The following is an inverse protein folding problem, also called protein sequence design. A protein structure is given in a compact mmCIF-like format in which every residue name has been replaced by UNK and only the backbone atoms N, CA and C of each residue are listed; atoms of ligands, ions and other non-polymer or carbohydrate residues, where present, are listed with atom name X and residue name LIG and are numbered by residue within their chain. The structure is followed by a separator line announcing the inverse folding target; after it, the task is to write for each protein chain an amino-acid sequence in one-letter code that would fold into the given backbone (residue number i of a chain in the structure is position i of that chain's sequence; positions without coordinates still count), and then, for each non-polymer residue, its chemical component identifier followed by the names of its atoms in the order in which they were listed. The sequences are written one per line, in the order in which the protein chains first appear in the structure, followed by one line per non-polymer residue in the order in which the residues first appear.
data_IF_329968584580
#
_entry.id   IF_329968584580
#
_cell.length_a   1.000
_cell.length_b   1.000
_cell.length_c   1.000
_cell.angle_alpha   90.00
_cell.angle_beta   90.00
_cell.angle_gamma   90.00
#
_symmetry.space_group_name_H-M   'P 1'
#
loop_
_entity.id
_entity.type
_entity.pdbx_description
1 polymer ?
#
# COMPACT_ATOMS: atom_id res chain seq x y z
N UNK A 1 -78.40 -18.08 -0.60
CA UNK A 1 -77.44 -19.16 0.43
C UNK A 1 -76.07 -17.91 -0.19
N UNK A 2 -75.43 -17.08 1.10
CA UNK A 2 -74.13 -16.61 0.88
C UNK A 2 -73.41 -17.33 1.16
N UNK A 3 -72.18 -17.68 0.59
CA UNK A 3 -71.03 -18.89 1.17
C UNK A 3 -69.75 -17.71 1.03
N UNK A 4 -69.23 -17.53 2.52
CA UNK A 4 -68.18 -16.90 2.81
C UNK A 4 -67.19 -17.04 2.25
N UNK A 5 -66.82 -15.98 1.63
CA UNK A 5 -65.19 -15.55 1.09
C UNK A 5 -64.24 -15.63 2.33
N UNK A 6 -63.90 -16.72 2.29
CA UNK A 6 -62.65 -16.96 3.00
C UNK A 6 -61.85 -15.82 2.87
N UNK A 7 -60.98 -15.18 3.80
CA UNK A 7 -59.80 -14.08 3.45
C UNK A 7 -58.37 -15.47 3.06
N UNK A 8 -58.14 -15.40 1.97
CA UNK A 8 -57.02 -16.08 1.89
C UNK A 8 -55.48 -15.08 2.59
N UNK A 9 -54.95 -15.47 3.59
CA UNK A 9 -53.75 -15.20 4.06
C UNK A 9 -52.48 -14.93 2.95
N UNK A 10 -52.77 -13.18 2.94
CA UNK A 10 -51.70 -12.39 1.89
C UNK A 10 -50.28 -13.05 2.73
N UNK A 11 -49.95 -13.40 3.79
CA UNK A 11 -48.96 -14.15 4.40
C UNK A 11 -48.03 -15.34 3.58
N UNK A 12 -48.48 -15.98 2.24
CA UNK A 12 -47.96 -17.12 1.65
C UNK A 12 -47.81 -16.53 0.04
N UNK A 13 -47.67 -15.75 -0.33
CA UNK A 13 -47.55 -14.90 -1.28
C UNK A 13 -46.34 -13.83 -1.08
N UNK A 14 -45.44 -13.55 0.58
CA UNK A 14 -44.36 -12.77 0.32
C UNK A 14 -42.78 -14.14 0.78
N UNK A 15 -43.28 -15.07 0.31
CA UNK A 15 -42.43 -16.41 0.95
C UNK A 15 -41.67 -16.54 -0.49
N UNK A 16 -41.98 -15.89 -1.65
CA UNK A 16 -41.22 -15.96 -2.85
C UNK A 16 -39.96 -15.15 -3.09
N UNK A 17 -38.96 -15.93 -2.77
CA UNK A 17 -37.62 -14.71 -2.89
C UNK A 17 -37.35 -14.11 -1.44
N UNK A 18 -36.84 -15.27 -0.11
CA UNK A 18 -35.91 -14.93 0.99
C UNK A 18 -35.22 -14.32 1.19
N UNK A 19 -35.80 -12.57 1.54
CA UNK A 19 -34.24 -11.79 2.16
C UNK A 19 -34.58 -11.86 3.25
N UNK A 20 -33.65 -12.97 4.21
CA UNK A 20 -33.83 -12.48 5.32
C UNK A 20 -33.26 -11.33 5.19
N UNK A 21 -34.08 -10.02 6.22
CA UNK A 21 -33.28 -9.08 6.55
C UNK A 21 -32.23 -9.25 7.55
N UNK A 22 -30.62 -9.56 6.99
CA UNK A 22 -30.24 -9.79 8.02
C UNK A 22 -29.87 -8.52 9.25
N UNK A 23 -29.64 -8.86 10.45
CA UNK A 23 -29.22 -7.73 11.17
C UNK A 23 -28.36 -7.55 10.98
N UNK A 24 -27.69 -6.11 10.67
CA UNK A 24 -26.71 -5.55 10.43
C UNK A 24 -25.30 -5.98 11.46
N UNK A 25 -24.02 -6.76 10.78
CA UNK A 25 -23.31 -6.79 11.95
C UNK A 25 -23.08 -6.09 12.75
N UNK A 26 -23.34 -6.38 13.99
CA UNK A 26 -22.73 -5.48 15.27
C UNK A 26 -21.08 -5.67 15.80
N UNK A 27 -20.16 -4.62 15.81
CA UNK A 27 -18.35 -5.24 16.15
C UNK A 27 -18.89 -5.78 17.63
N UNK A 28 -19.98 -5.34 18.41
CA UNK A 28 -20.04 -6.02 19.58
C UNK A 28 -20.11 -6.98 20.04
N UNK A 29 -20.66 -7.33 19.28
CA UNK A 29 -21.16 -9.10 19.24
C UNK A 29 -20.12 -10.14 18.79
N UNK A 30 -19.07 -9.92 18.41
CA UNK A 30 -18.27 -10.55 17.97
C UNK A 30 -16.94 -10.54 18.53
N UNK A 31 -16.11 -11.28 18.79
CA UNK A 31 -14.43 -11.38 19.55
C UNK A 31 -13.90 -10.90 18.79
N UNK A 32 -12.72 -10.41 19.22
CA UNK A 32 -11.53 -9.54 18.74
C UNK A 32 -10.28 -10.25 17.72
N UNK A 33 -10.45 -11.67 18.30
CA UNK A 33 -9.93 -12.82 17.26
C UNK A 33 -10.52 -13.18 16.18
N UNK A 34 -12.08 -12.84 15.85
CA UNK A 34 -13.10 -13.26 14.22
C UNK A 34 -12.64 -11.51 13.95
N UNK A 35 -12.56 -10.45 14.68
CA UNK A 35 -12.51 -9.32 13.98
C UNK A 35 -11.45 -9.26 13.23
N UNK A 36 -10.02 -9.65 13.98
CA UNK A 36 -8.85 -9.82 13.14
C UNK A 36 -8.39 -10.72 12.27
N UNK A 37 -9.18 -12.05 12.30
CA UNK A 37 -9.03 -12.84 11.09
C UNK A 37 -10.31 -12.47 9.99
N UNK A 38 -11.18 -11.91 10.27
CA UNK A 38 -12.23 -11.38 9.30
C UNK A 38 -11.60 -9.63 8.47
N UNK A 39 -11.06 -9.00 9.15
CA UNK A 39 -11.05 -7.27 8.75
C UNK A 39 -9.60 -7.39 8.72
N UNK A 40 -8.69 -8.46 9.95
CA UNK A 40 -7.61 -7.51 9.33
C UNK A 40 -6.95 -6.73 10.64
N UNK A 41 -8.09 -6.21 11.74
CA UNK A 41 -7.55 -5.01 12.61
C UNK A 41 -8.47 -5.31 13.59
N UNK A 42 -7.67 -5.62 14.62
CA UNK A 42 -8.02 -5.08 16.22
C UNK A 42 -9.47 -4.44 16.54
N UNK A 43 -10.26 -3.92 16.99
CA UNK A 43 -11.70 -3.25 17.42
C UNK A 43 -11.66 -1.78 17.49
N UNK A 44 -9.99 -1.68 18.63
CA UNK A 44 -9.76 -0.48 19.00
C UNK A 44 -9.56 0.45 17.58
N UNK A 45 -8.45 -0.51 16.60
CA UNK A 45 -8.10 0.16 15.34
C UNK A 45 -9.24 0.44 14.23
N UNK A 46 -10.06 0.02 14.54
CA UNK A 46 -11.26 -0.04 13.21
C UNK A 46 -12.08 1.00 14.26
N UNK A 47 -12.66 1.34 15.61
CA UNK A 47 -13.38 2.15 15.76
C UNK A 47 -12.39 3.14 15.96
N UNK A 48 -11.09 3.93 16.01
CA UNK A 48 -10.26 4.79 15.85
C UNK A 48 -10.64 5.52 14.71
N UNK A 49 -10.75 4.26 13.36
CA UNK A 49 -10.73 4.20 11.53
C UNK A 49 -12.33 4.73 11.31
N UNK A 50 -13.75 4.56 11.81
CA UNK A 50 -14.82 4.80 11.87
C UNK A 50 -14.63 6.54 11.95
N UNK A 51 -14.38 7.02 13.53
CA UNK A 51 -14.00 8.26 13.80
C UNK A 51 -13.26 9.01 12.92
N UNK A 52 -12.09 8.71 12.70
CA UNK A 52 -11.61 9.75 11.50
C UNK A 52 -12.12 9.43 10.06
N UNK A 53 -12.94 8.70 9.78
CA UNK A 53 -13.63 8.56 8.29
C UNK A 53 -14.94 9.07 8.38
N UNK A 54 -15.43 9.03 9.52
CA UNK A 54 -17.10 9.53 9.87
C UNK A 54 -17.77 10.76 8.65
N UNK A 55 -16.99 11.72 8.89
CA UNK A 55 -17.24 12.60 8.38
C UNK A 55 -17.66 13.01 6.60
N UNK A 56 -16.77 12.09 6.10
CA UNK A 56 -16.58 11.76 4.70
C UNK A 56 -17.51 10.82 4.41
N UNK A 57 -18.07 9.90 5.34
CA UNK A 57 -18.93 8.54 4.74
C UNK A 57 -20.28 9.00 5.23
N UNK A 58 -20.21 9.75 6.06
CA UNK A 58 -21.59 10.55 6.69
C UNK A 58 -22.82 10.45 5.56
N UNK A 59 -23.86 10.12 5.05
CA UNK A 59 -24.92 10.57 4.12
C UNK A 59 -26.00 11.84 4.84
N UNK A 60 -26.07 12.56 4.60
CA UNK A 60 -27.58 13.64 4.53
C UNK A 60 -28.54 12.77 3.74
N UNK A 61 -29.04 12.39 4.06
CA UNK A 61 -30.30 10.86 3.80
C UNK A 61 -31.81 10.85 4.71
N UNK A 62 -32.58 11.11 3.38
CA UNK A 62 -34.08 10.79 4.42
C UNK A 62 -34.05 9.62 4.48
N UNK A 63 -33.60 8.50 3.66
CA UNK A 63 -33.58 7.08 3.50
C UNK A 63 -33.49 6.70 4.86
N UNK A 64 -35.11 5.83 5.39
CA UNK A 64 -34.84 4.81 6.19
C UNK A 64 -33.79 3.98 6.21
N UNK A 65 -32.57 3.48 6.81
CA UNK A 65 -31.68 2.83 6.47
C UNK A 65 -30.55 2.98 5.69
N UNK A 66 -29.70 4.05 5.84
CA UNK A 66 -28.65 4.16 5.50
C UNK A 66 -27.92 3.30 6.03
N UNK A 67 -26.30 2.94 5.28
CA UNK A 67 -25.43 1.99 5.71
C UNK A 67 -24.81 2.79 6.52
N UNK A 68 -24.46 2.39 7.91
CA UNK A 68 -23.45 3.36 8.80
C UNK A 68 -22.00 3.39 8.69
N UNK A 69 -21.22 4.65 8.49
CA UNK A 69 -19.96 4.67 8.32
C UNK A 69 -19.25 3.24 9.10
N UNK A 70 -19.36 2.66 10.22
CA UNK A 70 -18.73 1.44 10.85
C UNK A 70 -19.21 0.95 9.63
N UNK A 71 -20.63 -0.03 9.28
CA UNK A 71 -20.56 -1.39 7.82
C UNK A 71 -19.78 -0.95 6.95
N UNK A 72 -19.71 0.27 6.35
CA UNK A 72 -18.87 1.18 5.40
C UNK A 72 -17.56 0.52 5.76
N UNK A 73 -16.99 0.52 6.72
CA UNK A 73 -15.32 0.48 6.97
C UNK A 73 -15.48 -1.00 7.02
N UNK A 74 -16.01 -1.85 8.02
CA UNK A 74 -15.89 -3.15 7.46
C UNK A 74 -16.22 -3.98 6.48
N UNK A 75 -16.95 -3.48 5.80
CA UNK A 75 -17.10 -3.95 3.97
C UNK A 75 -15.85 -3.41 3.56
N UNK A 76 -15.33 -2.36 3.64
CA UNK A 76 -13.74 -1.98 2.89
C UNK A 76 -12.85 -3.11 3.55
N UNK A 77 -12.84 -2.69 5.05
CA UNK A 77 -11.28 -3.53 5.38
C UNK A 77 -11.55 -5.15 4.89
N UNK A 78 -12.71 -5.86 4.76
CA UNK A 78 -13.17 -7.17 4.52
C UNK A 78 -12.37 -7.56 2.89
N UNK A 79 -12.84 -6.68 2.05
CA UNK A 79 -12.35 -6.91 0.88
C UNK A 79 -10.96 -6.23 0.93
N UNK A 80 -10.08 -5.44 0.95
CA UNK A 80 -9.22 -5.53 1.66
C UNK A 80 -7.79 -6.35 1.72
N UNK A 81 -8.60 -6.98 2.93
CA UNK A 81 -7.76 -7.81 3.53
C UNK A 81 -8.10 -9.41 3.71
N UNK A 82 -9.02 -9.40 2.90
CA UNK A 82 -9.29 -11.24 2.41
C UNK A 82 -8.95 -11.28 0.93
N UNK A 83 -8.70 -10.65 0.00
CA UNK A 83 -8.58 -10.61 -1.30
C UNK A 83 -9.74 -11.24 -2.33
N UNK A 84 -10.64 -11.60 -1.47
CA UNK A 84 -12.11 -12.48 -1.82
C UNK A 84 -13.27 -11.48 -2.58
N UNK A 85 -13.50 -12.36 -3.42
CA UNK A 85 -15.03 -11.64 -4.32
C UNK A 85 -15.82 -10.81 -3.28
N UNK A 86 -16.28 -9.77 -3.45
CA UNK A 86 -17.10 -9.08 -2.60
C UNK A 86 -18.55 -9.48 -2.14
N UNK A 87 -19.04 -10.60 -3.54
CA UNK A 87 -19.98 -11.30 -3.00
C UNK A 87 -20.01 -11.83 -1.29
N UNK A 88 -18.99 -13.00 -0.86
CA UNK A 88 -18.52 -13.73 -0.09
C UNK A 88 -18.86 -12.44 1.14
N UNK A 89 -17.89 -11.60 1.42
CA UNK A 89 -18.07 -10.42 2.09
C UNK A 89 -19.47 -10.20 2.61
N UNK A 90 -20.20 -9.53 1.38
CA UNK A 90 -21.47 -8.83 1.37
C UNK A 90 -22.74 -9.58 1.97
N UNK A 91 -22.43 -11.12 1.80
CA UNK A 91 -23.28 -12.35 2.90
C UNK A 91 -22.88 -12.30 4.53
N UNK A 92 -21.65 -11.77 4.76
CA UNK A 92 -20.81 -12.00 5.60
C UNK A 92 -21.59 -10.59 6.81
N UNK A 93 -21.38 -9.92 6.23
CA UNK A 93 -21.77 -7.92 6.62
C UNK A 93 -23.62 -7.91 6.64
N UNK A 94 -24.10 -9.06 5.78
CA UNK A 94 -25.43 -8.54 5.33
C UNK A 94 -25.80 -7.44 4.39
N UNK A 95 -25.29 -7.24 3.08
CA UNK A 95 -25.26 -6.21 2.21
C UNK A 95 -25.38 -6.48 0.59
N UNK A 96 -25.83 -5.46 -0.12
CA UNK A 96 -26.04 -6.34 -1.54
C UNK A 96 -24.56 -6.41 -2.24
N UNK A 97 -24.33 -6.96 -3.07
CA UNK A 97 -22.77 -6.81 -3.81
C UNK A 97 -23.15 -4.90 -4.30
N UNK A 98 -24.07 -4.77 -4.78
CA UNK A 98 -24.20 -3.44 -5.23
C UNK A 98 -23.70 -2.29 -4.14
N UNK A 99 -24.02 -2.55 -2.90
CA UNK A 99 -23.97 -2.12 -1.74
C UNK A 99 -22.26 -1.84 -1.24
N UNK A 100 -21.99 -3.53 -1.23
CA UNK A 100 -20.14 -3.70 -1.00
C UNK A 100 -19.32 -2.63 -1.60
N UNK A 101 -19.84 -3.10 -3.54
CA UNK A 101 -19.15 -2.23 -4.18
C UNK A 101 -19.26 -0.05 -4.33
N UNK A 102 -20.30 -0.03 -3.45
CA UNK A 102 -19.77 1.48 -2.84
C UNK A 102 -19.34 1.77 -1.73
N UNK A 103 -19.92 0.35 -0.78
CA UNK A 103 -18.87 0.71 0.28
C UNK A 103 -17.61 1.08 0.23
N UNK A 104 -17.23 -0.01 -0.57
CA UNK A 104 -15.54 -0.20 -0.94
C UNK A 104 -14.83 1.19 -1.97
N UNK A 105 -15.81 1.72 -2.79
CA UNK A 105 -15.71 3.07 -3.30
C UNK A 105 -15.36 4.34 -2.67
N UNK A 106 -16.54 4.14 -1.33
CA UNK A 106 -16.63 5.06 -0.88
C UNK A 106 -15.21 5.53 0.50
N UNK A 107 -15.27 4.41 0.86
CA UNK A 107 -14.10 4.41 1.98
C UNK A 107 -12.75 4.68 1.33
N UNK A 108 -12.12 3.76 -0.14
CA UNK A 108 -11.28 4.35 -0.81
C UNK A 108 -11.18 5.80 -1.01
N UNK A 109 -12.02 6.34 -1.49
CA UNK A 109 -11.95 8.15 -1.59
C UNK A 109 -11.81 8.68 -0.50
N UNK A 110 -12.41 8.37 0.81
CA UNK A 110 -11.97 9.16 2.24
C UNK A 110 -10.90 8.92 2.65
N UNK A 111 -10.18 7.71 2.53
CA UNK A 111 -8.38 7.00 2.70
C UNK A 111 -7.78 7.64 1.71
N UNK A 112 -7.74 7.90 0.84
CA UNK A 112 -7.30 8.92 -0.13
C UNK A 112 -7.03 10.22 0.32
N UNK A 113 -7.89 10.94 0.56
CA UNK A 113 -8.53 12.29 1.26
C UNK A 113 -7.49 12.76 2.46
N UNK A 114 -7.53 11.12 2.91
CA UNK A 114 -6.84 11.29 3.96
C UNK A 114 -5.07 11.20 4.05
N UNK A 115 -4.59 10.84 2.52
CA UNK A 115 -3.06 10.75 2.37
C UNK A 115 -2.13 11.89 2.31
N UNK A 116 -2.12 12.96 2.55
CA UNK A 116 -1.33 14.07 2.63
C UNK A 116 -1.49 14.02 4.40
N UNK A 117 -2.20 13.53 4.98
CA UNK A 117 -1.95 13.69 6.99
C UNK A 117 -1.30 12.29 7.09
N UNK A 118 -0.93 11.40 6.12
CA UNK A 118 -0.62 10.01 6.73
C UNK A 118 0.90 9.87 5.50
N UNK A 119 0.81 10.09 4.49
CA UNK A 119 2.37 9.92 3.72
C UNK A 119 3.03 11.32 3.21
N UNK A 120 3.91 11.23 3.45
CA UNK A 120 5.39 12.57 3.60
C UNK A 120 6.21 12.36 4.25
N UNK A 121 7.14 13.03 3.83
CA UNK A 121 7.83 13.43 4.88
C UNK A 121 7.96 14.72 6.01
N UNK A 122 8.49 14.20 6.90
CA UNK A 122 7.72 15.42 7.81
C UNK A 122 9.03 16.23 7.78
N UNK A 123 8.59 17.46 8.07
CA UNK A 123 9.88 19.18 8.63
C UNK A 123 10.22 18.95 9.55
N UNK A 124 9.83 18.47 10.66
CA UNK A 124 10.25 18.01 11.54
C UNK A 124 11.58 17.56 11.97
N UNK A 125 12.41 18.51 12.55
CA UNK A 125 13.69 18.07 12.06
C UNK A 125 13.80 16.82 13.29
N UNK A 126 13.60 16.97 14.82
CA UNK A 126 13.40 16.10 15.66
C UNK A 126 13.40 14.53 15.24
N UNK A 127 11.90 14.52 14.09
CA UNK A 127 11.65 13.39 13.82
C UNK A 127 12.54 13.38 12.64
N UNK A 128 12.87 13.72 11.62
CA UNK A 128 14.05 13.39 11.04
C UNK A 128 15.63 12.95 11.34
N UNK A 129 15.60 13.47 12.63
CA UNK A 129 16.80 12.96 13.26
C UNK A 129 16.50 11.72 13.69
N UNK A 130 16.00 11.42 14.69
CA UNK A 130 15.62 10.06 14.75
C UNK A 130 15.21 8.69 13.30
N UNK A 131 14.65 9.36 12.72
CA UNK A 131 14.82 8.58 11.49
C UNK A 131 16.22 8.12 10.85
N UNK A 132 16.74 9.53 10.80
CA UNK A 132 18.09 8.84 10.52
C UNK A 132 19.46 8.02 11.39
N UNK A 133 18.60 8.32 13.03
CA UNK A 133 19.58 7.55 13.56
C UNK A 133 18.89 5.97 13.27
N UNK A 134 17.62 5.79 13.53
CA UNK A 134 17.16 4.51 13.62
C UNK A 134 17.57 3.56 12.06
N UNK A 135 17.86 4.18 11.05
CA UNK A 135 18.47 3.75 9.64
C UNK A 135 19.98 3.59 9.90
N UNK A 136 20.56 3.94 10.47
CA UNK A 136 22.25 3.77 11.10
C UNK A 136 22.17 2.60 12.00
N UNK A 137 21.39 2.76 12.58
CA UNK A 137 21.23 1.44 13.46
C UNK A 137 20.89 -0.15 13.40
N UNK A 138 20.75 0.25 11.51
CA UNK A 138 20.48 -1.14 10.80
C UNK A 138 21.12 -1.66 10.51
N UNK A 139 22.75 -1.08 9.69
CA UNK A 139 23.77 -1.18 8.95
C UNK A 139 24.64 -0.27 8.83
N UNK A 140 24.91 0.82 9.75
CA UNK A 140 25.64 1.58 10.16
C UNK A 140 25.64 2.68 8.71
N UNK A 141 25.06 3.13 8.11
CA UNK A 141 24.62 4.35 6.57
C UNK A 141 24.18 5.52 7.41
N UNK A 142 24.99 6.55 7.72
CA UNK A 142 25.14 7.77 8.11
C UNK A 142 23.83 8.63 7.06
N UNK A 143 22.88 9.04 7.90
CA UNK A 143 21.97 10.27 7.41
C UNK A 143 20.61 9.77 6.08
N UNK A 144 20.71 8.41 6.57
CA UNK A 144 19.88 7.95 5.37
C UNK A 144 18.11 8.80 5.57
N UNK A 145 17.87 8.97 4.61
CA UNK A 145 16.35 9.73 4.73
C UNK A 145 15.07 8.50 4.49
N UNK A 146 15.96 7.19 4.10
CA UNK A 146 14.44 7.26 3.12
C UNK A 146 14.86 5.62 2.37
N UNK A 147 14.12 4.87 2.21
CA UNK A 147 14.69 3.52 0.82
C UNK A 147 13.65 3.77 0.06
N UNK A 148 13.54 3.50 -1.47
CA UNK A 148 13.30 3.70 -2.71
C UNK A 148 13.13 2.62 -3.19
N UNK A 149 12.03 2.23 -3.75
CA UNK A 149 11.71 0.46 -4.63
C UNK A 149 10.42 1.08 -5.45
N UNK A 150 10.46 0.08 -6.32
CA UNK A 150 9.40 0.13 -7.29
C UNK A 150 8.72 -1.67 -6.72
N UNK A 151 7.48 -1.57 -6.97
CA UNK A 151 6.86 -3.18 -7.04
C UNK A 151 5.86 -3.05 -8.15
N UNK A 152 5.51 -4.20 -8.77
CA UNK A 152 4.60 -4.47 -9.67
C UNK A 152 3.00 -4.99 -8.78
N UNK A 153 2.06 -3.96 -8.75
CA UNK A 153 0.78 -4.98 -8.28
C UNK A 153 -0.44 -5.46 -9.64
N UNK A 154 -0.64 -6.91 -9.44
CA UNK A 154 -1.22 -7.62 -10.40
C UNK A 154 -2.59 -6.53 -10.96
N UNK A 155 -3.21 -6.37 -12.07
CA UNK A 155 -4.24 -6.06 -12.67
C UNK A 155 -5.19 -6.77 -13.71
N UNK A 156 -6.18 -7.09 -13.62
CA UNK A 156 -6.69 -7.03 -14.94
C UNK A 156 -6.21 -6.89 -16.21
N UNK A 157 -5.98 -6.78 -17.35
CA UNK A 157 -5.96 -6.52 -18.63
C UNK A 157 -6.89 -5.48 -18.75
N UNK A 158 -6.38 -4.48 -19.06
CA UNK A 158 -7.44 -2.94 -19.54
C UNK A 158 -8.31 -3.78 -20.53
N UNK A 159 -7.93 -3.81 -21.46
CA UNK A 159 -8.00 -4.23 -22.76
C UNK A 159 -6.94 -5.05 -23.09
N UNK A 160 -7.37 -6.09 -23.77
CA UNK A 160 -6.44 -7.12 -23.98
C UNK A 160 -4.75 -6.73 -25.16
N UNK A 161 -5.18 -5.56 -26.16
CA UNK A 161 -4.40 -5.49 -26.42
C UNK A 161 -3.09 -4.05 -26.15
N UNK A 162 -3.93 -3.46 -24.85
CA UNK A 162 -2.92 -2.40 -24.16
C UNK A 162 -1.66 -3.12 -23.88
N UNK A 163 -0.85 -3.09 -24.42
CA UNK A 163 0.88 -3.19 -23.63
C UNK A 163 1.18 -2.28 -22.98
N UNK A 164 0.60 -0.87 -22.47
CA UNK A 164 1.48 0.33 -22.20
C UNK A 164 1.10 -0.53 -20.36
N UNK A 165 0.37 -1.61 -20.12
CA UNK A 165 0.29 -1.99 -18.74
C UNK A 165 0.84 -3.28 -18.34
N UNK A 166 1.83 -4.11 -20.02
CA UNK A 166 2.41 -5.47 -19.61
C UNK A 166 4.13 -5.01 -18.84
N UNK A 167 4.33 -5.52 -17.66
CA UNK A 167 5.72 -6.01 -17.49
C UNK A 167 6.45 -6.61 -18.07
N UNK A 168 7.62 -6.36 -17.66
CA UNK A 168 8.96 -7.65 -18.11
C UNK A 168 8.57 -8.79 -17.86
N UNK A 169 8.23 -9.13 -16.65
CA UNK A 169 7.46 -10.33 -16.58
C UNK A 169 6.24 -10.74 -17.36
N UNK A 170 5.87 -10.26 -18.53
CA UNK A 170 4.97 -10.67 -19.14
C UNK A 170 3.39 -10.24 -18.68
N UNK A 171 2.87 -9.86 -17.88
CA UNK A 171 1.75 -9.56 -16.66
C UNK A 171 1.53 -8.11 -16.65
N UNK A 172 0.09 -8.05 -16.45
CA UNK A 172 -0.44 -6.75 -16.51
C UNK A 172 -0.50 -6.40 -15.32
N UNK A 173 0.24 -4.84 -14.94
CA UNK A 173 0.16 -4.58 -13.57
C UNK A 173 0.68 -3.07 -13.63
N UNK A 174 0.21 -2.47 -12.30
CA UNK A 174 0.66 -1.25 -12.02
C UNK A 174 2.09 -0.99 -11.48
N UNK A 175 2.74 -0.45 -11.91
CA UNK A 175 3.97 -0.50 -11.09
C UNK A 175 3.78 0.79 -10.38
N UNK A 176 4.16 0.43 -9.04
CA UNK A 176 4.28 1.37 -7.52
C UNK A 176 5.46 1.72 -7.48
N UNK A 177 5.87 2.69 -7.09
CA UNK A 177 6.97 3.88 -6.17
C UNK A 177 7.02 3.62 -4.71
N UNK A 178 7.55 3.22 -4.14
CA UNK A 178 7.20 3.74 -2.70
C UNK A 178 8.39 4.04 -1.95
N UNK A 179 8.40 5.05 -0.79
CA UNK A 179 9.66 5.36 0.15
C UNK A 179 9.24 4.99 1.34
N UNK A 180 9.84 4.55 2.47
CA UNK A 180 9.97 4.28 3.64
C UNK A 180 10.94 4.49 4.56
N UNK A 181 10.35 4.49 5.41
CA UNK A 181 11.57 4.85 6.77
C UNK A 181 12.17 3.76 7.25
N UNK A 182 12.72 3.22 8.50
CA UNK A 182 13.46 2.21 8.93
C UNK A 182 12.24 0.97 9.25
N UNK A 183 11.34 1.87 9.63
CA UNK A 183 10.14 0.78 10.18
C UNK A 183 8.99 0.33 9.47
N UNK A 184 9.49 0.92 7.96
CA UNK A 184 7.93 0.55 6.91
C UNK A 184 7.14 1.47 6.46
N UNK A 185 7.15 2.70 7.37
CA UNK A 185 6.45 3.92 7.56
C UNK A 185 6.45 4.40 6.05
N UNK A 186 5.79 4.52 5.20
CA UNK A 186 5.53 5.42 4.04
C UNK A 186 5.81 6.90 3.95
N UNK A 187 6.99 7.55 3.52
CA UNK A 187 7.25 8.81 3.11
C UNK A 187 6.45 9.10 1.75
N UNK A 188 6.34 8.72 0.41
CA UNK A 188 5.96 8.80 -0.44
C UNK A 188 5.33 7.45 -0.98
N UNK A 189 4.27 7.74 -1.67
CA UNK A 189 3.78 6.72 -2.44
C UNK A 189 3.19 6.96 -4.10
N UNK A 190 3.47 6.62 -4.96
CA UNK A 190 2.94 6.43 -6.16
C UNK A 190 2.59 5.37 -6.42
N UNK A 191 1.17 5.36 -6.78
CA UNK A 191 0.21 4.24 -7.19
C UNK A 191 -0.16 3.83 -8.54
N UNK A 192 0.41 4.68 -9.13
CA UNK A 192 -0.54 5.01 -10.76
C UNK A 192 0.34 4.95 -11.96
N UNK A 193 1.45 4.04 -11.85
CA UNK A 193 2.26 3.73 -12.91
C UNK A 193 2.16 2.85 -13.78
N UNK A 194 1.58 3.09 -14.94
CA UNK A 194 1.55 1.33 -16.15
C UNK A 194 2.99 0.85 -16.08
N UNK A 195 2.53 -0.62 -15.65
CA UNK A 195 3.24 -1.72 -15.57
C UNK A 195 4.86 -1.97 -16.49
N UNK A 196 4.53 -1.27 -17.68
CA UNK A 196 5.21 -1.00 -19.09
C UNK A 196 6.90 -0.40 -18.65
N UNK A 197 6.57 0.59 -17.82
CA UNK A 197 7.37 1.87 -17.70
C UNK A 197 8.63 1.22 -16.53
N UNK A 198 10.20 1.35 -16.81
CA UNK A 198 10.89 1.37 -16.02
C UNK A 198 11.08 1.61 -14.85
N UNK A 199 11.70 1.32 -13.27
CA UNK A 199 11.68 2.21 -12.41
C UNK A 199 12.62 3.06 -12.17
N UNK A 200 13.46 3.46 -13.18
CA UNK A 200 13.95 4.98 -13.75
C UNK A 200 13.39 5.62 -14.74
N UNK A 201 12.15 5.15 -15.12
CA UNK A 201 11.08 6.17 -15.87
C UNK A 201 10.24 6.79 -15.03
N UNK A 202 9.80 5.52 -14.32
CA UNK A 202 9.04 6.25 -13.10
C UNK A 202 9.94 6.86 -11.93
N UNK A 203 10.61 6.76 -11.56
CA UNK A 203 11.47 7.80 -10.35
C UNK A 203 11.84 9.04 -11.09
N UNK A 204 12.04 9.39 -12.40
CA UNK A 204 12.27 10.57 -12.99
C UNK A 204 11.44 11.40 -13.37
N UNK A 205 10.33 10.98 -12.98
CA UNK A 205 9.04 11.59 -13.08
C UNK A 205 8.11 11.81 -11.81
N UNK A 206 8.75 11.38 -10.87
CA UNK A 206 8.12 10.88 -9.55
C UNK A 206 8.13 12.48 -8.66
N UNK A 207 7.23 12.44 -7.57
CA UNK A 207 7.15 13.55 -7.14
C UNK A 207 8.45 13.74 -6.04
N UNK A 208 8.93 12.65 -5.71
CA UNK A 208 10.20 12.28 -4.34
C UNK A 208 11.44 12.85 -5.14
N UNK A 209 11.27 12.39 -6.49
CA UNK A 209 13.19 12.90 -7.51
C UNK A 209 12.72 14.45 -7.67
N UNK A 210 11.44 15.12 -8.08
CA UNK A 210 11.07 16.66 -7.89
C UNK A 210 11.84 17.35 -6.63
N UNK A 211 11.03 16.94 -5.44
CA UNK A 211 11.45 17.48 -4.32
C UNK A 211 12.71 17.32 -4.09
N UNK A 212 13.87 16.26 -4.51
CA UNK A 212 15.26 16.10 -3.87
C UNK A 212 16.22 16.99 -4.51
N UNK A 213 15.34 17.11 -5.83
CA UNK A 213 16.24 17.78 -6.95
C UNK A 213 16.40 19.31 -6.91
N UNK A 214 15.01 19.60 -6.38
CA UNK A 214 14.90 21.36 -5.67
C UNK A 214 15.35 21.85 -4.49
N UNK A 215 15.60 21.13 -3.88
CA UNK A 215 15.83 21.41 -2.19
C UNK A 215 16.81 21.64 -1.67
N UNK A 216 18.22 21.74 -2.37
CA UNK A 216 19.67 21.65 -1.97
C UNK A 216 19.78 20.60 -0.82
N UNK A 217 19.10 19.26 -0.95
CA UNK A 217 19.06 18.18 0.32
C UNK A 217 20.63 17.61 0.19
N UNK A 218 21.27 19.21 1.20
CA UNK A 218 22.71 18.48 1.67
C UNK A 218 22.70 17.60 2.92
N UNK A 219 21.62 17.51 3.00
CA UNK A 219 21.21 17.07 4.83
C UNK A 219 20.83 15.18 4.95
N UNK A 220 21.22 14.57 3.75
CA UNK A 220 21.22 13.16 3.97
C UNK A 220 20.86 12.55 2.52
N UNK A 221 20.43 11.13 2.20
CA UNK A 221 20.28 10.36 1.33
C UNK A 221 19.27 9.42 1.09
N UNK A 222 18.71 9.30 -0.30
CA UNK A 222 18.09 7.94 -0.02
C UNK A 222 18.84 7.04 -0.59
N UNK A 223 18.17 5.90 -0.07
CA UNK A 223 18.87 4.45 -1.06
C UNK A 223 17.90 4.08 -1.83
N UNK A 224 18.73 4.22 -3.37
CA UNK A 224 17.98 3.23 -4.29
C UNK A 224 19.04 1.86 -4.93
N UNK A 225 18.62 0.71 -5.23
CA UNK A 225 18.90 -0.20 -5.73
C UNK A 225 19.73 0.24 -7.18
N UNK A 226 20.56 -0.74 -7.65
CA UNK A 226 20.79 -0.82 -9.27
C UNK A 226 20.62 -0.48 -10.17
N UNK A 227 18.88 0.23 -10.46
CA UNK A 227 18.01 0.46 -11.14
C UNK A 227 17.68 1.71 -11.48
N UNK A 228 18.30 2.04 -10.17
CA UNK A 228 18.61 3.79 -10.01
C UNK A 228 19.35 4.46 -9.91
N UNK A 229 19.34 5.76 -10.64
CA UNK A 229 20.75 6.80 -11.44
C UNK A 229 21.59 6.88 -10.01
N UNK A 230 22.67 7.00 -9.96
CA UNK A 230 23.28 7.13 -8.43
C UNK A 230 23.01 9.19 -8.41
N UNK A 231 22.91 9.77 -7.63
CA UNK A 231 23.11 11.47 -7.42
C UNK A 231 23.60 11.49 -6.26
N UNK A 232 23.69 13.24 -6.24
CA UNK A 232 24.34 13.08 -4.66
C UNK A 232 23.59 13.22 -3.20
N UNK A 233 22.37 12.79 -3.57
CA UNK A 233 21.21 12.57 -2.34
C UNK A 233 20.56 11.06 -2.73
N UNK A 234 21.37 10.73 -3.70
CA UNK A 234 20.47 9.31 -3.68
C UNK A 234 21.29 7.92 -4.09
N UNK A 235 22.20 7.21 -3.14
CA UNK A 235 22.41 6.15 -3.15
C UNK A 235 22.72 4.64 -4.03
N UNK A 236 23.30 4.40 -4.42
CA UNK A 236 22.92 2.99 -4.63
C UNK A 236 24.34 1.98 -4.66
N UNK A 237 24.26 0.85 -4.83
CA UNK A 237 25.63 -0.91 -4.50
C UNK A 237 26.55 0.07 -5.35
N UNK A 238 27.85 -0.16 -5.48
CA UNK A 238 28.93 -0.03 -6.18
C UNK A 238 28.50 -1.17 -7.50
N UNK A 239 28.53 -1.30 -8.53
CA UNK A 239 28.32 -2.83 -9.33
C UNK A 239 29.42 -3.51 -9.42
N UNK A 240 30.57 -3.14 -9.34
CA UNK A 240 32.06 -3.76 -9.43
C UNK A 240 33.12 -3.56 -7.49
N UNK A 241 32.58 -3.47 -6.65
CA UNK A 241 33.63 -3.79 -5.44
C UNK A 241 34.88 -4.47 -5.73
N UNK A 242 35.76 -3.70 -5.70
CA UNK A 242 37.09 -3.75 -5.74
C UNK A 242 38.03 -4.01 -4.26
N UNK A 243 37.38 -2.86 -3.12
CA UNK A 243 38.08 -3.06 -2.07
C UNK A 243 37.35 -3.50 -0.61
N UNK A 244 37.94 -3.53 0.76
CA UNK A 244 36.98 -4.39 1.48
C UNK A 244 35.69 -3.27 1.70
N UNK A 245 36.11 -2.22 1.62
CA UNK A 245 34.96 -0.76 2.14
C UNK A 245 33.94 -0.87 1.51
N UNK A 246 34.16 -1.15 0.31
CA UNK A 246 33.25 -0.97 -0.71
C UNK A 246 31.93 -2.09 -0.60
N UNK A 247 32.93 -3.84 -0.57
CA UNK A 247 31.99 -4.54 0.13
C UNK A 247 31.25 -4.49 0.94
N UNK A 248 31.87 -3.90 2.71
CA UNK A 248 31.15 -3.58 3.48
C UNK A 248 29.57 -2.32 2.99
N UNK A 249 30.35 -1.89 1.92
CA UNK A 249 29.34 -0.43 1.98
C UNK A 249 27.97 -1.22 1.28
N UNK A 250 28.73 -2.15 0.37
CA UNK A 250 27.43 -3.21 -0.38
C UNK A 250 26.20 -3.85 0.51
N UNK A 251 26.42 -4.61 1.27
CA UNK A 251 26.46 -5.12 2.39
C UNK A 251 25.55 -4.88 3.37
N UNK A 252 25.48 -3.45 3.54
CA UNK A 252 25.06 -1.98 4.71
C UNK A 252 23.73 -1.74 3.83
N UNK A 253 24.33 -1.48 2.67
CA UNK A 253 23.33 -1.23 1.50
C UNK A 253 22.24 -1.97 1.02
N UNK A 254 22.74 -3.42 1.05
CA UNK A 254 21.33 -4.27 0.63
C UNK A 254 20.38 -4.19 1.72
N UNK A 255 21.35 -4.46 3.13
CA UNK A 255 21.02 -5.02 4.26
C UNK A 255 19.33 -3.84 4.29
N UNK A 256 19.67 -2.28 4.26
CA UNK A 256 19.00 -1.66 4.66
C UNK A 256 17.77 -1.41 3.66
N UNK A 257 18.37 -1.86 2.38
CA UNK A 257 16.97 -1.40 1.45
C UNK A 257 16.01 -2.49 1.17
N UNK A 258 16.39 -3.34 2.04
CA UNK A 258 15.50 -4.97 2.21
C UNK A 258 14.33 -4.33 3.11
N UNK A 259 14.64 -3.17 3.79
CA UNK A 259 13.45 -2.53 4.43
C UNK A 259 12.01 -2.86 3.22
N UNK A 260 12.02 -1.99 2.50
CA UNK A 260 11.33 -1.14 1.14
C UNK A 260 10.67 -2.81 0.64
N UNK A 261 11.29 -3.71 0.06
CA UNK A 261 10.91 -4.92 0.24
C UNK A 261 9.94 -5.37 1.26
N UNK A 262 10.75 -5.80 2.34
CA UNK A 262 9.66 -6.39 3.37
C UNK A 262 8.51 -5.30 3.93
N UNK A 263 8.26 -4.09 3.34
CA UNK A 263 7.38 -3.17 3.55
C UNK A 263 6.14 -3.56 2.09
N UNK A 264 6.35 -3.75 0.98
CA UNK A 264 5.86 -4.31 0.14
C UNK A 264 5.10 -5.80 0.59
N UNK A 265 5.88 -6.43 1.06
CA UNK A 265 5.69 -8.06 1.17
C UNK A 265 4.53 -7.96 2.80
N UNK A 266 4.30 -7.08 3.84
CA UNK A 266 3.96 -6.50 4.72
C UNK A 266 2.99 -5.74 4.51
N UNK A 267 2.61 -4.88 3.29
CA UNK A 267 1.40 -4.72 2.61
C UNK A 267 0.58 -5.50 2.07
N UNK A 268 1.34 -6.32 1.22
CA UNK A 268 0.55 -7.36 0.01
C UNK A 268 -0.11 -8.56 1.16
N UNK A 269 0.97 -9.47 1.70
CA UNK A 269 0.60 -9.20 3.19
C UNK A 269 -1.17 -8.70 3.95
N UNK A 270 -1.21 -7.81 4.91
CA UNK A 270 -2.37 -7.46 4.91
C UNK A 270 -3.60 -7.25 4.39
N UNK A 271 -3.12 -6.56 3.37
CA UNK A 271 -4.28 -6.19 1.86
C UNK A 271 -3.93 -7.24 0.84
N UNK A 272 -4.48 -8.37 1.20
CA UNK A 272 -4.89 -9.92 -0.10
C UNK A 272 -5.23 -9.16 -1.33
N UNK A 273 -5.93 -8.34 -1.64
CA UNK A 273 -6.59 -7.34 -2.60
C UNK A 273 -5.26 -7.66 -3.92
N UNK A 274 -4.48 -7.15 -2.88
CA UNK A 274 -3.15 -6.38 -3.77
C UNK A 274 -1.88 -7.63 -3.93
N UNK A 275 -2.54 -9.46 -3.50
CA UNK A 275 -1.07 -10.39 -3.19
C UNK A 275 -1.99 -11.00 -5.03
N UNK A 276 -1.24 -11.31 -6.07
CA UNK A 276 -1.61 -11.80 -6.62
C UNK A 276 -2.04 -12.87 -6.91
N UNK A 277 -1.21 -13.90 -5.43
CA UNK A 277 -1.37 -15.37 -5.46
C UNK A 277 -2.28 -15.82 -5.57
N UNK A 278 -3.78 -14.62 -4.44
CA UNK A 278 -5.11 -14.76 -4.90
C UNK A 278 -5.89 -14.70 -5.98
N UNK A 279 -5.55 -13.91 -6.49
CA UNK A 279 -5.93 -13.56 -8.31
C UNK A 279 -5.45 -12.16 -8.52
N UNK A 280 -6.20 -11.36 -9.15
CA UNK A 280 -5.66 -10.03 -9.31
C UNK A 280 -6.80 -8.89 -9.62
N UNK A 281 -6.58 -7.83 -9.08
CA UNK A 281 -7.56 -6.71 -9.08
C UNK A 281 -8.73 -6.53 -10.52
N UNK A 282 -10.10 -6.75 -10.38
CA UNK A 282 -10.42 -7.32 -11.43
C UNK A 282 -11.46 -5.39 -11.72
N UNK A 283 -10.95 -3.94 -11.72
CA UNK A 283 -11.21 -2.99 -11.90
C UNK A 283 -10.35 -2.41 -12.91
N UNK A 284 -10.38 -1.49 -13.31
CA UNK A 284 -9.81 -0.20 -14.85
C UNK A 284 -8.68 0.30 -13.85
N UNK A 285 -7.22 0.44 -14.52
CA UNK A 285 -5.90 0.53 -13.83
C UNK A 285 -6.10 1.67 -13.02
N UNK A 286 -7.08 2.99 -12.90
CA UNK A 286 -7.16 3.97 -12.10
C UNK A 286 -7.79 3.63 -10.71
N UNK A 287 -9.11 2.42 -10.90
CA UNK A 287 -9.90 2.15 -10.03
C UNK A 287 -8.83 1.56 -8.74
N UNK A 288 -7.63 0.53 -9.61
CA UNK A 288 -7.06 -0.07 -9.30
C UNK A 288 -5.38 0.76 -8.20
N UNK A 289 -5.54 1.69 -8.82
CA UNK A 289 -4.13 2.92 -8.07
C UNK A 289 -4.84 3.30 -7.06
N UNK A 290 -6.45 3.73 -7.04
CA UNK A 290 -6.81 4.15 -5.62
C UNK A 290 -7.04 3.52 -4.66
N UNK A 291 -7.15 1.84 -4.77
CA UNK A 291 -7.51 0.92 -3.99
C UNK A 291 -6.24 0.61 -3.47
N UNK A 292 -4.61 0.67 -4.21
CA UNK A 292 -3.65 0.45 -3.82
C UNK A 292 -3.35 1.62 -2.78
N UNK A 293 -3.71 2.90 -2.82
CA UNK A 293 -2.96 4.21 -2.52
C UNK A 293 -4.13 4.02 -1.06
N UNK A 294 -4.84 3.45 -1.06
CA UNK A 294 -5.69 3.60 0.09
C UNK A 294 -5.49 2.42 1.24
N UNK A 295 -4.64 1.14 0.58
CA UNK A 295 -3.93 0.05 1.31
C UNK A 295 -2.87 1.38 1.74
N UNK A 296 -2.22 1.73 1.25
CA UNK A 296 -0.90 2.45 0.94
C UNK A 296 -0.99 3.42 2.68
N UNK A 297 -2.20 4.25 2.41
CA UNK A 297 -2.80 5.28 3.67
C UNK A 297 -3.19 4.19 5.40
N UNK A 298 -3.81 3.52 4.91
CA UNK A 298 -4.49 2.25 5.88
C UNK A 298 -3.24 1.95 6.86
N UNK A 299 -2.27 1.44 6.29
CA UNK A 299 -0.55 0.78 6.20
C UNK A 299 -0.06 1.83 7.51
N UNK A 300 0.00 3.09 7.09
CA UNK A 300 1.04 4.37 7.50
C UNK A 300 -0.39 4.48 8.95
N UNK A 301 -1.62 4.25 8.52
CA UNK A 301 -2.63 4.90 9.65
C UNK A 301 -2.47 3.69 11.23
N UNK A 302 -2.37 2.66 10.38
CA UNK A 302 -2.08 1.49 11.44
C UNK A 302 -0.72 1.40 12.22
N UNK A 303 -0.13 1.79 11.60
CA UNK A 303 1.46 2.16 12.33
C UNK A 303 1.76 2.82 12.73
N UNK A 304 0.87 4.37 12.87
CA UNK A 304 0.56 5.31 13.87
C UNK A 304 0.07 5.17 15.01
N UNK A 305 -0.61 3.85 14.68
CA UNK A 305 -1.59 3.61 15.96
C UNK A 305 -0.77 2.89 16.97
N UNK A 306 -0.39 2.15 16.64
CA UNK A 306 0.57 1.30 17.49
C UNK A 306 0.90 -0.11 17.08
N UNK A 307 0.49 -0.18 15.53
CA UNK A 307 0.29 -1.81 15.02
C UNK A 307 1.76 -1.89 14.62
N UNK A 308 2.08 -2.83 14.16
CA UNK A 308 3.96 -3.38 13.86
C UNK A 308 2.99 -3.61 12.49
N UNK A 309 4.30 -3.26 11.59
CA UNK A 309 4.46 -3.47 9.84
C UNK A 309 4.82 -5.21 9.85
N UNK A 310 5.45 -5.68 10.58
CA UNK A 310 5.68 -6.69 10.30
C UNK A 310 4.82 -8.04 10.88
N UNK A 311 3.67 -7.72 11.21
CA UNK A 311 3.13 -8.75 12.24
C UNK A 311 2.60 -9.81 11.56
N UNK A 312 2.31 -9.43 10.18
CA UNK A 312 1.86 -10.35 9.25
C UNK A 312 3.42 -10.91 7.75
N UNK A 313 4.21 -11.14 8.45
CA UNK A 313 4.85 -11.19 7.40
C UNK A 313 5.84 -12.70 6.89
N UNK A 314 5.00 -12.70 5.40
CA UNK A 314 5.63 -14.28 5.57
C UNK A 314 6.77 -14.58 5.07
N UNK A 315 7.58 -15.16 5.57
CA UNK A 315 9.02 -15.67 4.91
C UNK A 315 8.91 -16.76 3.81
N UNK A 316 8.68 -15.52 2.41
CA UNK A 316 8.88 -16.61 1.43
C UNK A 316 10.59 -15.58 0.29
N UNK A 317 10.92 -16.65 -0.26
CA UNK A 317 12.35 -15.83 -0.83
C UNK A 317 12.01 -15.41 -2.07
N UNK A 318 13.00 -14.45 -1.47
CA UNK A 318 12.75 -13.21 -3.20
C UNK A 318 12.94 -13.37 -4.64
N UNK A 319 12.66 -14.03 -5.55
CA UNK A 319 12.72 -14.34 -6.68
C UNK A 319 13.17 -12.76 -7.84
N UNK A 320 14.74 -12.65 -7.17
CA UNK A 320 15.67 -11.61 -7.68
C UNK A 320 16.19 -11.85 -8.65
N UNK A 321 15.24 -11.28 -9.88
CA UNK A 321 15.72 -11.78 -11.21
C UNK A 321 16.54 -10.38 -11.51
N UNK A 322 17.81 -10.24 -11.83
CA UNK A 322 18.81 -9.27 -12.22
C UNK A 322 18.80 -8.91 -13.43
N UNK A 323 18.11 -7.87 -13.89
CA UNK A 323 18.21 -6.76 -15.01
C UNK A 323 18.97 -6.58 -15.72
N UNK A 324 19.24 -6.42 -16.84
CA UNK A 324 20.41 -5.28 -17.52
C UNK A 324 20.18 -4.10 -17.51
N UNK A 325 21.70 -3.78 -16.97
CA UNK A 325 21.82 -2.10 -16.79
C UNK A 325 21.78 -1.61 -17.81
N UNK A 326 20.66 -0.18 -18.19
CA UNK A 326 20.88 0.67 -19.74
C UNK A 326 22.40 1.30 -19.77
N UNK A 327 23.23 1.63 -20.13
CA UNK A 327 24.74 1.70 -20.11
C UNK A 327 25.11 3.49 -20.43
N UNK A 328 23.53 3.95 -20.55
CA UNK A 328 23.95 5.44 -21.39
C UNK A 328 23.95 6.34 -20.51
N UNK A 329 23.50 6.49 -18.78
CA UNK A 329 23.71 7.60 -18.07
C UNK A 329 24.82 7.92 -17.60
N UNK A 330 25.08 8.69 -18.39
CA UNK A 330 26.62 9.43 -17.79
C UNK A 330 26.75 9.39 -16.56
N UNK A 331 27.41 8.73 -15.09
CA UNK A 331 27.30 9.40 -13.85
C UNK A 331 28.20 10.34 -13.42
N UNK A 332 27.43 11.26 -13.12
CA UNK A 332 27.83 12.28 -12.52
C UNK A 332 28.66 12.15 -11.49
N UNK A 333 30.19 12.90 -11.87
CA UNK A 333 31.46 12.68 -11.34
C UNK A 333 31.34 13.24 -9.63
N UNK A 334 30.18 14.28 -9.37
CA UNK A 334 30.15 14.31 -8.00
C UNK A 334 29.55 13.89 -7.26
N UNK A 335 28.73 13.01 -7.73
CA UNK A 335 27.66 11.57 -7.14
C UNK A 335 28.79 10.65 -6.97
N UNK A 336 29.42 10.34 -7.83
CA UNK A 336 30.60 9.18 -7.47
C UNK A 336 31.65 9.52 -6.24
N UNK A 337 32.53 10.87 -6.13
CA UNK A 337 32.68 11.40 -4.86
C UNK A 337 32.31 11.01 -4.11
N UNK A 338 30.89 12.03 -3.76
CA UNK A 338 30.13 11.97 -2.73
C UNK A 338 29.92 10.25 -1.81
N UNK A 339 29.58 9.20 -2.61
CA UNK A 339 29.66 8.07 -2.67
C UNK A 339 31.18 6.86 -1.99
N UNK A 340 31.46 8.08 -2.70
CA UNK A 340 33.36 7.27 -2.35
C UNK A 340 33.67 7.91 -1.16
N UNK A 341 33.41 9.27 -0.61
CA UNK A 341 33.93 9.69 0.91
C UNK A 341 32.93 8.83 1.58
N UNK A 342 31.60 8.83 1.07
CA UNK A 342 30.55 7.68 2.33
C UNK A 342 31.43 6.64 2.60
N UNK A 343 32.16 6.25 1.73
CA UNK A 343 32.76 4.81 2.05
C UNK A 343 33.93 4.77 2.79
N UNK A 344 34.46 5.52 2.38
CA UNK A 344 35.72 5.93 2.83
C UNK A 344 35.75 6.08 4.22
N UNK A 345 34.85 6.66 5.04
CA UNK A 345 34.79 7.50 6.19
C UNK A 345 34.21 6.56 7.28
N UNK A 346 33.44 5.45 6.44
CA UNK A 346 32.38 5.06 7.06
C UNK A 346 32.56 3.24 6.88
N UNK A 347 33.28 2.55 5.91
CA UNK A 347 33.11 1.90 5.63
C UNK A 347 34.29 1.46 5.73
N UNK A 348 35.41 1.59 6.00
CA UNK A 348 36.83 1.50 5.85
C UNK A 348 37.18 0.38 6.83
#
# INVERSE_FOLDING_TARGET
MAISIAILDCDLLLHGRGHKTLDRFDIETVSDEFLLTTFGFPREFIYYLVELLKDSLLRRTQRSRAISPDVQILAALGFYTTGSFQSKMGDAIGISQASMSRCVSNVTKALIEKAPEFIGFTRDETTRQQSKEEFYRIAGIPNVMGVVDCAHIAIKAPNADDSSYVNKKGFHSINCQLVCDARGLLLSAETHWPGSLTDRAVFKQSSVAKLFEEEDNDEGWLLGDNRYPLKKWLMTPVQSPESPAEYRYNLAHTTTHEIVDRTFRAIQTRFRCLDGAKGYLQYSPEKCSHIIQACCVLHNISLQSGLDAWTFERTEATDQSGEDIDPTDTVNPEALRVRQELIQNHFS
#
